data_IF_576355449875
#
_entry.id   IF_576355449875
#
_cell.length_a   1.000
_cell.length_b   1.000
_cell.length_c   1.000
_cell.angle_alpha   90.00
_cell.angle_beta   90.00
_cell.angle_gamma   90.00
#
_symmetry.space_group_name_H-M   'P 1'
#
loop_
_entity.id
_entity.type
_entity.pdbx_description
1 polymer ?
#
# COMPACT_ATOMS: atom_id res chain seq x y z
N UNK A 1 29.75 -11.42 -24.77
CA UNK A 1 28.07 -10.97 -25.33
C UNK A 1 27.74 -10.78 -23.93
N UNK A 2 27.76 -9.10 -24.12
CA UNK A 2 27.64 -7.84 -22.92
C UNK A 2 26.21 -8.10 -22.73
N UNK A 3 25.92 -8.79 -21.46
CA UNK A 3 23.89 -9.21 -20.90
C UNK A 3 23.80 -7.54 -20.75
N UNK A 4 22.56 -7.48 -21.50
CA UNK A 4 21.98 -6.01 -21.08
C UNK A 4 21.87 -5.85 -19.78
N UNK A 5 22.62 -5.32 -19.05
CA UNK A 5 22.22 -5.04 -17.43
C UNK A 5 20.81 -4.34 -17.26
N UNK A 6 19.94 -5.60 -17.14
CA UNK A 6 18.49 -5.02 -17.26
C UNK A 6 18.43 -4.23 -15.97
N UNK A 7 17.77 -3.16 -15.43
CA UNK A 7 17.29 -2.14 -14.36
C UNK A 7 16.65 -3.45 -13.53
N UNK A 8 17.06 -3.89 -12.67
CA UNK A 8 16.02 -4.37 -11.78
C UNK A 8 15.34 -3.56 -11.01
N UNK A 9 13.84 -4.32 -10.79
CA UNK A 9 12.71 -3.61 -10.53
C UNK A 9 11.52 -4.13 -9.52
N UNK A 10 11.27 -3.94 -8.72
CA UNK A 10 10.34 -4.36 -8.05
C UNK A 10 8.92 -3.34 -7.81
N UNK A 11 7.56 -4.35 -8.01
CA UNK A 11 6.58 -3.58 -7.99
C UNK A 11 5.96 -3.39 -6.29
N UNK A 12 6.08 -2.36 -6.17
CA UNK A 12 5.70 -2.26 -4.34
C UNK A 12 4.24 -1.77 -4.42
N UNK A 13 2.85 -2.63 -3.61
CA UNK A 13 1.94 -2.51 -4.06
C UNK A 13 1.46 -2.15 -2.50
N UNK A 14 0.73 -0.76 -2.90
CA UNK A 14 0.40 0.24 -1.77
C UNK A 14 -1.55 0.34 -1.60
N UNK A 15 -1.26 0.65 -0.33
CA UNK A 15 -3.19 0.54 -0.20
C UNK A 15 -3.30 0.06 1.24
N UNK A 16 -3.79 0.81 1.85
CA UNK A 16 -4.36 0.39 3.35
C UNK A 16 -5.50 -0.55 3.45
N UNK A 17 -5.23 -1.86 3.29
CA UNK A 17 -6.46 -2.84 3.45
C UNK A 17 -7.36 -3.20 2.28
N UNK A 18 -6.52 -2.02 1.27
CA UNK A 18 -7.62 -2.00 -0.36
C UNK A 18 -7.52 -2.82 -1.02
N UNK A 19 -7.52 -4.07 -0.18
CA UNK A 19 -7.35 -4.95 -1.56
C UNK A 19 -5.59 -5.77 -2.36
N UNK A 20 -5.02 -4.79 -1.56
CA UNK A 20 -3.35 -5.51 -1.68
C UNK A 20 -3.22 -6.82 -2.08
N UNK A 21 -3.62 -7.59 -1.26
CA UNK A 21 -3.32 -9.30 -1.22
C UNK A 21 -4.55 -9.62 -2.65
N UNK A 22 -5.33 -9.11 -3.38
CA UNK A 22 -6.05 -9.29 -4.61
C UNK A 22 -4.94 -8.94 -5.47
N UNK A 23 -4.39 -7.90 -5.72
CA UNK A 23 -3.79 -7.42 -6.10
C UNK A 23 -2.54 -8.03 -6.81
N UNK A 24 -1.36 -8.15 -4.98
CA UNK A 24 -0.39 -8.92 -5.06
C UNK A 24 -0.26 -10.53 -5.46
N UNK A 25 -1.79 -11.15 -5.64
CA UNK A 25 -2.12 -12.58 -6.05
C UNK A 25 -2.03 -12.53 -7.38
N UNK A 26 -3.03 -11.79 -7.81
CA UNK A 26 -2.95 -11.48 -9.45
C UNK A 26 -1.46 -11.45 -10.31
N UNK A 27 -0.44 -10.64 -10.07
CA UNK A 27 0.68 -10.02 -10.49
C UNK A 27 1.47 -11.40 -10.11
N UNK A 28 1.16 -12.44 -8.73
CA UNK A 28 2.04 -13.49 -9.01
C UNK A 28 2.04 -14.68 -9.60
N UNK A 29 0.42 -14.65 -9.78
CA UNK A 29 -0.12 -15.68 -10.43
C UNK A 29 0.36 -15.75 -11.86
N UNK A 30 0.62 -14.48 -12.54
CA UNK A 30 1.25 -13.95 -13.64
C UNK A 30 2.79 -13.95 -13.68
N UNK A 31 2.95 -14.89 -12.77
CA UNK A 31 4.83 -14.82 -13.12
C UNK A 31 5.45 -13.87 -12.21
N UNK A 32 5.13 -12.67 -11.39
CA UNK A 32 6.06 -11.83 -10.40
C UNK A 32 6.60 -12.82 -9.19
N UNK A 33 7.91 -12.55 -9.00
CA UNK A 33 8.68 -13.23 -7.82
C UNK A 33 8.08 -12.47 -6.72
N UNK A 34 7.31 -13.60 -5.80
CA UNK A 34 7.15 -13.28 -3.76
C UNK A 34 8.41 -13.39 -3.46
N UNK A 35 8.69 -12.75 -2.01
CA UNK A 35 9.72 -13.14 -1.10
C UNK A 35 9.55 -14.21 -1.04
N UNK A 36 10.70 -14.96 -0.26
CA UNK A 36 11.42 -16.75 -0.12
C UNK A 36 10.36 -16.95 1.26
N UNK A 37 10.22 -15.62 2.62
CA UNK A 37 9.56 -15.73 3.51
C UNK A 37 8.23 -14.75 4.08
N UNK A 38 7.36 -15.83 3.37
CA UNK A 38 5.60 -15.04 3.10
C UNK A 38 5.39 -15.22 4.62
N UNK A 39 4.39 -14.02 4.70
CA UNK A 39 3.85 -13.91 6.20
C UNK A 39 2.63 -15.38 5.81
N UNK A 40 2.74 -16.30 6.63
CA UNK A 40 1.29 -17.17 6.72
C UNK A 40 -0.38 -16.58 6.36
N UNK A 41 -1.02 -17.44 6.12
CA UNK A 41 -2.40 -17.26 5.87
C UNK A 41 -3.34 -17.44 7.05
N UNK A 42 -4.24 -17.04 7.38
CA UNK A 42 -5.09 -17.14 8.41
C UNK A 42 -6.07 -16.63 8.85
N UNK A 43 -7.31 -16.96 9.90
CA UNK A 43 -8.38 -16.79 9.58
C UNK A 43 -9.22 -15.19 9.46
N UNK A 44 -8.42 -14.22 8.97
CA UNK A 44 -8.12 -12.60 8.74
C UNK A 44 -8.21 -12.65 7.07
N UNK A 45 -7.15 -13.29 6.92
CA UNK A 45 -6.96 -13.62 5.43
C UNK A 45 -6.52 -14.96 5.07
N UNK A 46 -7.48 -16.09 4.54
CA UNK A 46 -7.46 -17.43 4.12
C UNK A 46 -6.18 -17.61 3.20
N UNK A 47 -6.15 -16.80 2.21
CA UNK A 47 -5.29 -16.81 1.48
C UNK A 47 -4.15 -16.66 1.15
N UNK A 48 -3.58 -16.13 2.43
CA UNK A 48 -2.01 -15.89 2.60
C UNK A 48 -2.26 -14.60 1.98
N UNK A 49 -1.05 -13.62 2.92
CA UNK A 49 -0.65 -12.21 2.55
C UNK A 49 -0.06 -11.47 1.61
N UNK A 50 0.67 -12.36 0.69
CA UNK A 50 2.31 -12.08 0.15
C UNK A 50 2.88 -10.65 0.69
N UNK A 51 2.94 -11.10 2.14
CA UNK A 51 3.38 -10.13 2.92
C UNK A 51 4.92 -10.78 2.85
N UNK A 52 5.94 -10.15 3.27
CA UNK A 52 7.17 -10.51 3.78
C UNK A 52 7.20 -10.24 5.55
N UNK A 53 7.67 -11.51 5.53
CA UNK A 53 7.49 -11.52 7.32
C UNK A 53 8.11 -10.86 8.03
N UNK A 54 9.67 -11.19 7.86
CA UNK A 54 11.04 -10.93 8.49
C UNK A 54 10.57 -8.99 8.18
N UNK A 55 10.50 -8.28 7.23
CA UNK A 55 10.54 -7.11 6.93
C UNK A 55 8.85 -6.42 7.65
N UNK A 56 8.05 -7.03 7.64
CA UNK A 56 6.99 -7.01 8.30
C UNK A 56 6.93 -6.87 9.89
N UNK A 57 8.11 -7.24 10.19
CA UNK A 57 8.32 -7.52 12.10
C UNK A 57 9.43 -6.59 12.03
N UNK A 58 10.36 -6.39 11.50
CA UNK A 58 10.99 -5.00 11.41
C UNK A 58 10.54 -3.77 11.18
N UNK A 59 9.26 -3.33 10.48
CA UNK A 59 8.72 -2.21 10.30
C UNK A 59 8.08 -2.27 11.60
N UNK A 60 7.13 -3.69 12.52
CA UNK A 60 6.67 -2.85 13.46
C UNK A 60 7.68 -2.55 14.79
N UNK A 61 9.02 -3.30 14.82
CA UNK A 61 9.84 -2.48 15.49
C UNK A 61 10.21 -0.69 15.18
N UNK A 62 10.51 -0.43 13.87
CA UNK A 62 10.56 0.76 13.25
C UNK A 62 9.69 1.76 14.02
N UNK A 63 8.24 1.52 14.06
CA UNK A 63 6.86 2.36 14.43
C UNK A 63 7.20 2.31 16.19
N UNK A 64 7.67 1.46 16.81
CA UNK A 64 7.61 1.29 18.32
C UNK A 64 8.57 2.07 18.83
N UNK A 65 10.34 2.04 18.17
CA UNK A 65 11.42 2.67 17.82
C UNK A 65 10.64 4.69 18.66
N UNK A 66 9.46 4.76 17.66
CA UNK A 66 9.39 6.29 17.31
C UNK A 66 7.87 6.62 18.29
N UNK A 67 7.28 5.30 19.08
CA UNK A 67 5.86 5.45 20.27
C UNK A 67 4.80 5.20 19.24
N UNK A 68 4.82 4.53 17.61
CA UNK A 68 4.14 4.42 16.89
C UNK A 68 3.40 3.21 17.26
N UNK A 69 2.55 2.94 16.20
CA UNK A 69 2.09 1.47 16.06
C UNK A 69 1.81 1.31 14.63
N UNK A 70 1.34 0.40 13.77
CA UNK A 70 0.90 0.08 12.71
C UNK A 70 -0.24 0.87 12.37
N UNK A 71 -1.56 1.02 13.65
CA UNK A 71 -2.87 1.93 13.34
C UNK A 71 -2.37 3.15 13.89
N UNK A 72 -1.65 3.38 13.85
CA UNK A 72 -1.51 5.12 14.58
C UNK A 72 -1.34 5.78 13.21
N UNK A 73 -2.79 6.53 13.38
CA UNK A 73 -2.86 7.34 12.26
C UNK A 73 -1.96 9.21 12.38
N UNK A 74 -1.44 9.16 13.37
CA UNK A 74 -1.02 10.37 13.33
C UNK A 74 0.42 10.36 12.94
N UNK A 75 0.91 11.70 12.14
CA UNK A 75 1.75 11.88 11.53
C UNK A 75 3.27 11.42 11.91
N UNK A 76 3.84 10.34 10.88
CA UNK A 76 4.97 9.98 11.58
C UNK A 76 6.10 10.95 11.33
N UNK A 77 6.98 10.89 12.36
CA UNK A 77 7.81 12.17 12.61
C UNK A 77 8.84 12.20 11.10
N UNK A 78 8.91 13.67 10.66
CA UNK A 78 9.38 13.19 9.25
C UNK A 78 11.18 13.55 9.74
N UNK A 79 11.78 13.91 10.27
CA UNK A 79 12.77 14.65 10.71
C UNK A 79 13.72 12.86 10.80
N UNK A 80 12.95 12.03 11.64
CA UNK A 80 13.26 10.96 12.11
C UNK A 80 13.93 10.51 11.00
N UNK A 81 13.89 9.99 9.76
CA UNK A 81 13.83 9.78 8.70
C UNK A 81 15.81 10.21 8.18
N UNK A 82 16.17 11.36 8.69
CA UNK A 82 17.42 11.64 8.44
C UNK A 82 18.15 11.09 9.91
N UNK A 83 17.97 10.44 10.68
CA UNK A 83 18.76 10.02 11.98
C UNK A 83 19.76 8.76 11.70
N UNK A 84 20.47 8.64 12.69
CA UNK A 84 21.38 7.46 12.96
C UNK A 84 20.68 6.15 12.67
N UNK A 85 19.27 6.10 13.15
CA UNK A 85 18.23 5.33 13.43
C UNK A 85 17.65 4.62 12.44
N UNK A 86 17.06 5.62 11.69
CA UNK A 86 16.80 5.68 10.09
C UNK A 86 17.78 4.90 9.30
N UNK A 87 19.18 5.34 9.35
CA UNK A 87 20.27 5.16 8.22
C UNK A 87 20.59 3.72 9.10
N UNK A 88 20.54 3.07 10.10
CA UNK A 88 20.47 1.53 10.79
C UNK A 88 19.64 1.31 10.24
N UNK A 89 18.31 1.29 10.44
CA UNK A 89 17.15 0.37 9.92
C UNK A 89 17.44 0.66 8.08
N UNK A 90 17.23 1.22 7.27
CA UNK A 90 17.45 1.23 5.94
C UNK A 90 18.57 0.23 5.68
N UNK A 91 20.02 0.23 6.19
CA UNK A 91 21.04 -0.63 5.94
C UNK A 91 20.46 -2.07 6.26
N UNK A 92 19.53 -2.58 7.59
CA UNK A 92 19.01 -3.88 8.05
C UNK A 92 18.11 -3.77 6.83
N UNK A 93 17.06 -3.32 6.52
CA UNK A 93 15.98 -3.43 5.60
C UNK A 93 16.36 -3.94 4.03
N UNK A 94 17.61 -3.19 3.48
CA UNK A 94 18.07 -3.50 2.07
C UNK A 94 19.24 -5.12 2.52
N UNK A 95 19.76 -5.45 3.14
CA UNK A 95 19.93 -6.64 3.63
C UNK A 95 19.11 -7.68 3.53
N UNK A 96 17.84 -7.60 4.44
CA UNK A 96 16.95 -8.22 4.81
C UNK A 96 15.72 -8.51 2.33
N UNK A 97 15.68 -7.20 2.20
CA UNK A 97 15.12 -7.47 0.63
C UNK A 97 16.22 -7.75 -0.09
N UNK A 98 17.52 -7.68 -0.06
CA UNK A 98 18.01 -8.96 -1.41
C UNK A 98 18.14 -9.77 -0.79
N UNK A 99 18.16 -10.63 0.66
CA UNK A 99 18.58 -11.84 0.93
C UNK A 99 17.22 -12.70 0.67
N UNK A 100 15.74 -11.63 0.96
CA UNK A 100 14.47 -12.02 0.64
C UNK A 100 14.02 -12.47 -0.76
N UNK A 101 14.62 -11.68 -1.72
CA UNK A 101 14.55 -11.85 -3.14
C UNK A 101 15.36 -12.20 -3.96
N UNK A 102 16.19 -12.65 -3.16
CA UNK A 102 17.53 -13.35 -4.02
C UNK A 102 17.43 -14.36 -4.98
N UNK A 103 16.43 -15.31 -5.01
CA UNK A 103 15.70 -16.09 -5.94
C UNK A 103 14.95 -15.97 -7.33
N UNK A 104 14.25 -14.28 -6.80
CA UNK A 104 13.58 -13.86 -8.27
C UNK A 104 14.33 -13.29 -9.46
N UNK A 105 14.63 -14.33 -10.24
CA UNK A 105 14.71 -14.16 -11.49
C UNK A 105 14.20 -12.97 -12.34
N UNK A 106 13.37 -11.63 -11.80
CA UNK A 106 13.15 -10.69 -12.80
C UNK A 106 12.39 -9.70 -11.81
N UNK A 107 11.11 -9.68 -12.20
CA UNK A 107 10.48 -8.68 -11.62
C UNK A 107 9.71 -9.30 -10.19
N UNK A 108 9.75 -8.08 -9.24
CA UNK A 108 9.50 -9.03 -7.89
C UNK A 108 8.17 -8.23 -7.56
N UNK A 109 7.13 -8.16 -6.45
CA UNK A 109 6.27 -7.87 -5.48
C UNK A 109 6.88 -7.47 -4.58
N UNK A 110 6.85 -6.16 -3.78
CA UNK A 110 6.46 -5.86 -2.45
C UNK A 110 5.61 -5.75 -1.83
N UNK A 111 5.49 -6.29 -1.15
CA UNK A 111 3.54 -5.67 -0.57
C UNK A 111 3.92 -5.80 1.15
N UNK A 112 3.87 -4.66 1.58
CA UNK A 112 3.81 -4.47 2.90
C UNK A 112 2.78 -3.42 3.33
N UNK A 113 2.20 -3.20 4.57
CA UNK A 113 1.12 -2.18 4.34
C UNK A 113 1.77 -0.73 4.79
N UNK A 114 2.60 -1.08 5.67
CA UNK A 114 3.59 -0.05 6.80
C UNK A 114 4.66 0.56 5.75
N UNK A 115 4.61 0.11 4.27
CA UNK A 115 5.82 0.79 3.74
C UNK A 115 4.79 2.29 3.12
N UNK A 116 3.55 1.90 3.18
CA UNK A 116 2.88 3.58 2.75
C UNK A 116 3.58 4.64 3.02
N UNK A 117 3.31 4.54 4.73
CA UNK A 117 4.07 5.49 5.69
C UNK A 117 5.55 5.45 5.98
N UNK A 118 6.53 4.55 5.57
CA UNK A 118 7.97 4.70 5.48
C UNK A 118 8.43 5.03 4.24
N UNK A 119 7.82 4.99 2.61
CA UNK A 119 8.36 5.47 1.77
C UNK A 119 9.19 6.01 1.82
N UNK A 120 9.91 7.32 2.64
CA UNK A 120 11.04 8.09 3.14
C UNK A 120 12.19 6.81 3.31
N UNK A 121 12.21 5.82 4.23
CA UNK A 121 13.34 5.43 4.84
C UNK A 121 13.29 4.28 3.19
N UNK A 122 12.33 3.64 2.41
CA UNK A 122 12.48 2.46 1.47
C UNK A 122 12.98 3.78 0.11
N UNK A 123 12.99 4.61 -0.06
CA UNK A 123 14.02 5.15 -0.86
C UNK A 123 15.44 5.10 -1.07
N UNK A 124 15.82 5.21 0.04
CA UNK A 124 16.90 4.64 0.40
C UNK A 124 17.80 3.14 0.63
N UNK A 125 16.60 2.47 1.04
CA UNK A 125 16.41 0.92 0.67
C UNK A 125 16.69 0.24 -0.67
N UNK A 126 15.53 1.36 -1.48
CA UNK A 126 15.90 0.72 -3.13
C UNK A 126 16.89 0.92 -3.67
N UNK A 127 17.27 2.52 -3.34
CA UNK A 127 18.50 2.88 -4.10
C UNK A 127 19.97 2.19 -3.56
N UNK A 128 19.96 1.59 -2.07
CA UNK A 128 20.99 0.97 -1.36
C UNK A 128 20.81 -0.13 -1.90
N UNK A 129 19.63 -1.03 -2.51
CA UNK A 129 19.92 -2.13 -3.34
C UNK A 129 19.80 -1.86 -5.06
N UNK A 130 20.33 -0.95 -5.09
CA UNK A 130 20.37 -0.69 -6.84
C UNK A 130 18.69 -0.92 -7.45
N UNK A 131 17.14 -1.38 -6.96
CA UNK A 131 16.75 -1.52 -7.79
C UNK A 131 15.76 -0.31 -7.79
N UNK A 132 14.74 -0.28 -9.18
CA UNK A 132 13.91 0.76 -9.21
C UNK A 132 12.79 0.46 -8.81
N UNK A 133 11.67 1.09 -8.23
CA UNK A 133 10.89 0.87 -7.51
C UNK A 133 9.35 1.18 -8.17
N UNK A 134 8.81 0.42 -8.68
CA UNK A 134 7.32 0.83 -9.49
C UNK A 134 6.00 0.82 -8.75
N UNK A 135 5.20 1.83 -8.22
CA UNK A 135 4.55 2.20 -7.54
C UNK A 135 2.75 1.53 -8.01
N UNK A 136 2.51 0.38 -7.33
CA UNK A 136 0.98 0.19 -7.92
C UNK A 136 0.10 0.50 -6.57
N UNK A 137 -0.74 1.46 -6.38
CA UNK A 137 -1.72 1.69 -5.78
C UNK A 137 -2.84 0.72 -5.51
N UNK A 138 -3.64 0.11 -5.07
CA UNK A 138 -5.23 -0.38 -5.21
C UNK A 138 -5.95 0.98 -4.11
N UNK A 139 -7.21 1.01 -4.39
CA UNK A 139 -8.21 1.64 -3.54
C UNK A 139 -9.22 0.56 -3.96
N UNK A 140 -10.12 1.26 -2.58
CA UNK A 140 -11.46 0.61 -2.57
C UNK A 140 -12.22 1.57 -1.62
N UNK A 141 -13.35 1.61 -1.72
CA UNK A 141 -14.59 2.50 -0.85
C UNK A 141 -14.38 2.52 0.69
N UNK A 142 -14.29 3.81 1.37
CA UNK A 142 -13.61 4.14 2.79
C UNK A 142 -14.29 2.94 3.47
N UNK A 143 -15.72 3.15 3.42
CA UNK A 143 -16.52 2.46 4.55
C UNK A 143 -16.31 0.95 4.28
N UNK A 144 -15.58 0.39 2.95
CA UNK A 144 -15.75 -1.05 3.37
C UNK A 144 -14.32 -1.66 4.02
N UNK A 145 -12.99 -0.73 3.36
CA UNK A 145 -11.69 -0.32 3.95
C UNK A 145 -12.46 -0.34 5.80
N UNK A 146 -12.60 0.39 6.31
CA UNK A 146 -13.13 0.50 7.50
C UNK A 146 -13.77 -1.03 8.17
N UNK A 147 -14.69 -1.15 7.36
CA UNK A 147 -15.52 -2.45 7.76
C UNK A 147 -14.39 -3.73 8.00
N UNK A 148 -13.25 -4.07 6.95
CA UNK A 148 -12.62 -4.86 6.92
C UNK A 148 -11.37 -5.25 8.03
N UNK A 149 -11.12 -3.80 8.61
CA UNK A 149 -10.76 -3.80 9.71
C UNK A 149 -11.16 -3.83 11.01
N UNK A 150 -12.51 -3.56 11.17
CA UNK A 150 -13.43 -4.20 12.29
C UNK A 150 -13.51 -5.18 12.65
N UNK A 151 -13.28 -6.25 11.32
CA UNK A 151 -14.16 -7.25 11.33
C UNK A 151 -12.34 -8.41 11.80
N UNK A 152 -11.12 -7.53 11.57
CA UNK A 152 -10.06 -8.64 11.43
C UNK A 152 -9.85 -7.89 13.22
N UNK A 153 -9.59 -7.00 13.64
CA UNK A 153 -8.85 -6.50 14.89
C UNK A 153 -10.30 -5.53 15.75
N UNK A 154 -11.21 -5.57 16.00
CA UNK A 154 -12.08 -4.73 16.57
C UNK A 154 -12.17 -3.34 16.26
N UNK A 155 -11.36 -2.95 14.99
CA UNK A 155 -11.87 -1.17 14.84
C UNK A 155 -12.78 -0.53 14.85
N UNK A 156 -13.09 0.38 15.34
CA UNK A 156 -14.05 1.20 14.95
C UNK A 156 -13.99 2.00 13.51
N UNK A 157 -15.51 2.29 13.34
CA UNK A 157 -15.50 3.08 11.81
C UNK A 157 -14.54 4.25 11.64
N UNK A 158 -14.54 5.35 12.71
CA UNK A 158 -13.65 6.15 12.59
C UNK A 158 -12.56 5.98 13.21
N UNK A 159 -11.34 5.13 13.25
CA UNK A 159 -10.72 4.39 13.34
C UNK A 159 -9.60 4.17 12.38
N UNK A 160 -10.70 2.82 11.12
CA UNK A 160 -10.74 2.60 9.72
C UNK A 160 -10.38 4.03 9.07
N UNK A 161 -11.06 4.48 9.35
CA UNK A 161 -11.06 5.84 8.12
C UNK A 161 -10.54 6.63 8.72
N UNK A 162 -9.92 6.64 9.98
CA UNK A 162 -8.25 7.74 9.93
C UNK A 162 -7.15 7.47 9.14
N UNK A 163 -7.11 5.72 9.81
CA UNK A 163 -5.99 4.94 9.01
C UNK A 163 -5.88 4.70 7.44
N UNK A 164 -7.32 4.65 7.02
CA UNK A 164 -6.88 4.99 5.57
C UNK A 164 -6.76 5.84 4.87
N UNK A 165 -7.22 7.36 5.22
CA UNK A 165 -6.85 8.68 5.09
C UNK A 165 -5.20 8.81 4.98
N UNK A 166 -4.81 8.25 6.34
CA UNK A 166 -3.37 8.71 6.65
C UNK A 166 -2.59 8.01 5.77
N UNK A 167 -2.86 6.75 5.46
CA UNK A 167 -1.84 5.97 4.67
C UNK A 167 -2.02 6.31 2.95
N UNK A 168 -3.35 6.62 2.56
CA UNK A 168 -3.03 6.83 1.30
C UNK A 168 -2.39 8.20 1.09
N UNK A 169 -2.77 9.48 2.02
CA UNK A 169 -2.21 11.10 1.24
C UNK A 169 -0.28 11.26 1.89
N UNK A 170 0.11 9.94 2.46
CA UNK A 170 1.49 10.03 2.72
C UNK A 170 1.92 9.15 1.46
N UNK A 171 1.30 8.12 1.42
CA UNK A 171 2.16 7.58 -0.20
C UNK A 171 1.39 7.70 -1.35
N UNK A 172 0.57 8.68 -1.48
CA UNK A 172 0.51 9.27 -2.92
C UNK A 172 1.67 10.86 -2.85
N UNK A 173 2.03 10.91 -1.71
CA UNK A 173 3.01 12.57 -1.74
C UNK A 173 4.23 11.70 -2.24
N UNK A 174 4.88 10.65 -1.46
CA UNK A 174 5.88 10.58 -1.31
C UNK A 174 6.35 9.50 -2.33
N UNK A 175 5.57 9.38 -3.53
CA UNK A 175 5.50 8.78 -5.05
C UNK A 175 5.52 8.99 -5.77
N UNK A 176 4.98 10.67 -5.95
CA UNK A 176 4.65 11.53 -7.00
C UNK A 176 5.72 11.96 -8.21
N UNK A 177 6.86 11.42 -7.60
CA UNK A 177 8.47 11.76 -8.44
C UNK A 177 8.88 10.31 -8.96
N UNK A 178 8.14 9.00 -8.88
CA UNK A 178 8.08 7.88 -9.18
C UNK A 178 7.49 7.22 -10.63
N UNK A 179 7.71 6.30 -10.96
CA UNK A 179 6.98 5.72 -11.81
C UNK A 179 5.61 5.26 -11.05
N UNK A 180 4.36 5.05 -11.58
CA UNK A 180 3.18 4.72 -10.52
C UNK A 180 1.38 4.33 -11.48
N UNK A 181 1.30 3.62 -10.82
CA UNK A 181 -0.13 3.29 -10.96
C UNK A 181 -1.29 3.18 -10.13
N UNK A 182 -2.56 3.20 -10.78
CA UNK A 182 -3.92 2.98 -9.63
C UNK A 182 -4.62 2.19 -10.32
N UNK A 183 -5.12 1.26 -9.27
CA UNK A 183 -6.12 0.88 -9.07
C UNK A 183 -7.25 0.30 -8.76
N UNK A 184 -8.64 0.66 -9.27
CA UNK A 184 -9.99 0.35 -7.99
C UNK A 184 -9.73 -1.34 -8.14
N UNK A 185 -10.19 -1.56 -6.81
CA UNK A 185 -10.68 -2.91 -6.19
C UNK A 185 -11.33 -3.48 -6.99
N UNK A 186 -12.49 -2.95 -6.98
CA UNK A 186 -13.95 -3.46 -7.93
C UNK A 186 -13.75 -3.31 -9.51
N UNK A 187 -13.06 -3.11 -10.18
CA UNK A 187 -12.32 -2.99 -11.30
C UNK A 187 -11.45 -4.20 -11.48
N UNK A 188 -11.00 -4.49 -10.57
CA UNK A 188 -9.76 -6.04 -10.79
C UNK A 188 -10.58 -6.41 -10.54
N UNK A 189 -11.93 -6.84 -9.39
CA UNK A 189 -12.40 -7.86 -9.37
C UNK A 189 -13.30 -8.16 -10.50
N UNK A 190 -13.40 -7.10 -11.29
CA UNK A 190 -14.61 -7.30 -12.83
C UNK A 190 -13.94 -7.72 -13.59
N UNK A 191 -12.59 -7.15 -13.83
CA UNK A 191 -12.14 -6.87 -15.23
C UNK A 191 -10.33 -7.05 -15.20
N UNK A 192 -9.76 -7.92 -14.51
CA UNK A 192 -8.45 -7.89 -14.06
C UNK A 192 -7.59 -7.61 -15.25
N UNK A 193 -8.07 -8.40 -16.43
CA UNK A 193 -7.53 -8.04 -17.54
C UNK A 193 -6.75 -6.81 -18.23
N UNK A 194 -8.15 -6.30 -18.51
CA UNK A 194 -8.03 -4.43 -19.19
C UNK A 194 -7.35 -4.25 -18.18
N UNK A 195 -7.36 -4.01 -16.60
CA UNK A 195 -6.10 -3.58 -15.12
C UNK A 195 -5.09 -3.96 -15.54
N UNK A 196 -4.63 -5.15 -15.92
CA UNK A 196 -3.13 -5.64 -16.00
C UNK A 196 -2.73 -5.06 -17.16
N UNK A 197 -3.70 -4.90 -17.95
CA UNK A 197 -2.99 -4.55 -19.67
C UNK A 197 -2.20 -2.86 -19.21
N UNK A 198 -3.34 -2.37 -18.53
CA UNK A 198 -3.25 -0.79 -18.24
C UNK A 198 -1.75 -1.20 -17.39
N UNK A 199 -2.00 -1.89 -16.83
CA UNK A 199 -0.14 -1.66 -15.96
C UNK A 199 0.59 -2.05 -16.39
N UNK A 200 0.50 -3.23 -17.71
CA UNK A 200 1.69 -3.64 -18.30
C UNK A 200 2.07 -2.05 -19.18
N UNK A 201 1.22 -0.72 -19.64
CA UNK A 201 1.78 -0.04 -20.34
C UNK A 201 2.00 1.21 -19.15
N UNK A 202 1.61 1.65 -17.82
CA UNK A 202 1.21 2.53 -17.36
C UNK A 202 2.93 2.33 -16.21
N UNK A 203 3.00 0.95 -16.43
CA UNK A 203 4.63 0.45 -15.27
C UNK A 203 5.85 0.01 -16.30
N UNK A 204 5.72 0.09 -17.96
CA UNK A 204 6.18 -0.96 -18.56
C UNK A 204 7.00 -1.94 -18.44
N UNK A 205 5.94 -3.15 -17.89
CA UNK A 205 6.22 -3.65 -17.67
C UNK A 205 5.26 -5.29 -18.50
N UNK A 206 5.70 -6.06 -18.78
CA UNK A 206 5.24 -7.57 -19.50
C UNK A 206 4.70 -9.00 -18.62
N UNK A 207 2.81 -8.35 -18.04
CA UNK A 207 2.39 -10.06 -17.67
C UNK A 207 1.76 -10.41 -19.21
N UNK A 208 1.20 -11.84 -18.68
CA UNK A 208 0.40 -12.47 -19.65
C UNK A 208 -1.12 -11.82 -19.29
N UNK A 209 -1.97 -11.71 -20.25
CA UNK A 209 -3.23 -11.80 -20.74
C UNK A 209 -4.14 -12.63 -20.74
N UNK A 210 -3.80 -13.86 -21.35
CA UNK A 210 -4.07 -15.21 -21.52
C UNK A 210 -3.00 -16.29 -21.24
N UNK A 211 -3.43 -17.73 -21.79
CA UNK A 211 -2.55 -18.84 -21.56
C UNK A 211 -3.29 -19.39 -19.83
N UNK A 212 -2.36 -20.19 -19.32
CA UNK A 212 -2.41 -20.75 -18.24
C UNK A 212 -2.90 -20.21 -17.02
N UNK A 213 -1.96 -19.26 -16.54
CA UNK A 213 -1.45 -18.68 -15.81
C UNK A 213 -2.71 -17.36 -15.83
N UNK A 214 -3.44 -17.38 -16.67
CA UNK A 214 -4.47 -16.01 -16.55
C UNK A 214 -5.91 -16.85 -16.10
N UNK A 215 -5.65 -18.15 -16.38
CA UNK A 215 -6.73 -19.31 -15.48
C UNK A 215 -6.57 -19.41 -14.51
N UNK A 216 -5.46 -19.30 -13.53
CA UNK A 216 -5.26 -19.32 -12.42
C UNK A 216 -5.64 -18.14 -11.57
N UNK A 217 -5.51 -16.98 -12.31
CA UNK A 217 -5.88 -15.47 -11.76
C UNK A 217 -7.64 -15.52 -11.80
N UNK A 218 -7.95 -16.02 -12.55
CA UNK A 218 -9.60 -16.23 -12.76
C UNK A 218 -9.73 -17.01 -11.02
N UNK A 219 -9.68 -18.41 -11.62
CA UNK A 219 -10.29 -18.96 -10.52
C UNK A 219 -9.42 -18.36 -9.22
N UNK A 220 -8.39 -17.58 -8.96
CA UNK A 220 -8.03 -17.07 -7.36
C UNK A 220 -9.04 -15.49 -6.97
N UNK A 221 -9.35 -14.84 -8.00
CA UNK A 221 -10.63 -13.80 -7.58
C UNK A 221 -11.85 -14.20 -7.76
N UNK A 222 -12.15 -15.10 -7.97
CA UNK A 222 -13.87 -15.66 -8.18
C UNK A 222 -14.07 -15.75 -6.34
N UNK A 223 -12.72 -16.17 -6.09
CA UNK A 223 -13.14 -16.47 -4.39
C UNK A 223 -13.08 -15.24 -3.01
N UNK A 224 -12.50 -14.42 -4.18
CA UNK A 224 -12.53 -12.86 -3.07
C UNK A 224 -13.79 -11.98 -2.95
N UNK A 225 -14.83 -12.50 -3.44
CA UNK A 225 -16.43 -11.45 -3.63
C UNK A 225 -16.44 -11.40 -2.18
N UNK A 226 -16.29 -10.69 -1.14
CA UNK A 226 -16.46 -10.53 0.34
C UNK A 226 -17.34 -9.22 0.52
N UNK A 227 -18.10 -8.63 0.50
CA UNK A 227 -18.67 -7.25 0.88
C UNK A 227 -18.76 -7.40 2.32
N UNK A 228 -17.67 -6.74 3.49
CA UNK A 228 -18.54 -6.69 4.71
C UNK A 228 -19.11 -5.61 4.85
N UNK A 229 -20.57 -5.68 5.42
CA UNK A 229 -21.41 -5.14 6.01
C UNK A 229 -21.21 -5.28 7.94
N UNK A 230 -20.90 -4.34 8.26
CA UNK A 230 -21.12 -4.60 9.99
C UNK A 230 -21.38 -3.27 10.29
N UNK A 231 -22.65 -3.38 11.24
CA UNK A 231 -23.51 -2.18 12.07
C UNK A 231 -21.86 -1.50 12.94
N UNK A 232 -21.60 0.05 12.65
CA UNK A 232 -20.71 0.31 13.55
C UNK A 232 -21.18 1.92 13.91
N UNK A 233 -20.38 2.39 14.74
CA UNK A 233 -21.05 4.22 15.30
C UNK A 233 -20.60 4.80 14.22
N UNK A 234 -21.02 5.82 13.68
CA UNK A 234 -21.04 6.49 12.80
C UNK A 234 -19.68 7.51 12.81
N UNK A 235 -19.16 8.02 12.27
CA UNK A 235 -17.50 8.31 12.13
C UNK A 235 -18.05 9.99 12.18
N UNK A 236 -17.22 11.09 12.77
CA UNK A 236 -17.02 12.23 12.51
C UNK A 236 -17.51 12.71 10.96
N UNK A 237 -17.93 13.76 10.97
CA UNK A 237 -18.84 13.70 9.02
C UNK A 237 -17.64 14.69 8.64
N UNK A 238 -16.59 15.02 9.16
CA UNK A 238 -15.72 15.48 8.00
C UNK A 238 -14.44 14.34 8.64
N UNK A 239 -14.23 13.23 8.56
CA UNK A 239 -13.80 12.52 8.57
C UNK A 239 -14.08 11.60 7.56
N UNK A 240 -15.23 11.22 7.46
CA UNK A 240 -15.90 10.45 6.13
C UNK A 240 -15.56 11.31 5.03
N UNK A 241 -16.41 12.52 4.83
CA UNK A 241 -16.13 13.47 3.93
C UNK A 241 -14.90 13.36 3.27
N UNK A 242 -14.21 13.57 3.94
CA UNK A 242 -12.37 13.71 3.81
C UNK A 242 -11.84 12.08 2.61
N UNK A 243 -12.48 11.46 3.81
CA UNK A 243 -11.56 9.64 3.03
C UNK A 243 -12.61 9.75 1.65
N UNK A 244 -14.08 9.99 1.54
CA UNK A 244 -14.35 9.92 0.37
C UNK A 244 -14.35 10.98 -1.03
N UNK A 245 -13.23 11.88 -0.53
CA UNK A 245 -12.80 13.06 -1.45
C UNK A 245 -11.46 12.29 -1.95
N UNK A 246 -10.55 11.29 -0.73
CA UNK A 246 -9.65 11.02 -1.11
C UNK A 246 -9.98 10.13 -2.45
N UNK A 247 -10.92 9.28 -2.17
CA UNK A 247 -11.51 7.86 -3.18
C UNK A 247 -11.55 8.04 -4.62
N UNK A 248 -12.68 9.10 -4.43
CA UNK A 248 -12.69 9.96 -5.41
C UNK A 248 -11.74 10.81 -6.11
N UNK A 249 -10.46 10.62 -5.50
CA UNK A 249 -9.11 11.42 -6.56
C UNK A 249 -8.38 10.76 -6.78
N UNK A 250 -8.62 9.14 -6.48
CA UNK A 250 -8.13 8.25 -6.40
C UNK A 250 -8.66 7.58 -7.71
N UNK A 251 -10.09 7.81 -8.03
CA UNK A 251 -10.93 7.49 -9.35
C UNK A 251 -10.07 8.16 -10.15
N UNK A 252 -9.88 9.36 -10.09
CA UNK A 252 -9.21 10.10 -11.10
C UNK A 252 -7.92 9.70 -11.65
N UNK A 253 -7.30 9.31 -10.31
CA UNK A 253 -5.08 8.72 -10.56
C UNK A 253 -5.57 7.64 -11.31
N UNK A 254 -6.14 6.80 -11.61
CA UNK A 254 -6.48 5.59 -12.28
C UNK A 254 -6.61 6.12 -13.50
N UNK A 255 -7.04 6.94 -14.14
CA UNK A 255 -7.01 7.18 -15.62
C UNK A 255 -5.59 8.21 -16.29
N UNK A 256 -5.26 8.96 -14.58
CA UNK A 256 -4.16 9.51 -15.44
C UNK A 256 -3.29 9.59 -14.14
N UNK A 257 -2.16 8.83 -13.75
CA UNK A 257 -1.14 8.91 -12.52
C UNK A 257 -1.09 10.31 -11.58
N UNK A 258 -0.89 11.12 -12.80
CA UNK A 258 -0.65 12.65 -12.17
C UNK A 258 -1.74 13.42 -12.83
N UNK A 259 -3.03 12.93 -12.72
CA UNK A 259 -4.04 14.51 -13.25
C UNK A 259 -4.18 14.92 -12.32
N UNK A 260 -4.12 16.41 -12.75
CA UNK A 260 -3.91 17.87 -11.67
C UNK A 260 -4.93 17.89 -10.95
N UNK A 261 -6.33 17.69 -11.07
CA UNK A 261 -7.38 17.86 -10.25
C UNK A 261 -7.66 16.63 -8.83
N UNK A 262 -6.94 15.43 -9.42
CA UNK A 262 -7.01 14.28 -8.76
C UNK A 262 -5.35 14.91 -7.49
N UNK A 263 -4.93 15.43 -8.06
CA UNK A 263 -3.24 15.41 -7.01
C UNK A 263 -3.68 16.85 -6.01
N UNK A 264 -4.81 17.57 -6.48
CA UNK A 264 -4.91 19.37 -5.91
C UNK A 264 -5.89 18.41 -4.88
N UNK A 265 -7.03 17.59 -4.82
CA UNK A 265 -7.74 16.98 -3.97
C UNK A 265 -6.82 16.29 -2.86
N UNK A 266 -5.78 15.93 -3.36
CA UNK A 266 -4.98 14.79 -2.43
C UNK A 266 -4.22 16.02 -1.35
N UNK A 267 -3.54 16.78 -2.18
CA UNK A 267 -3.00 17.88 -1.43
C UNK A 267 -3.72 18.75 -0.30
N UNK A 268 -5.41 18.90 -0.66
CA UNK A 268 -5.66 19.79 0.24
C UNK A 268 -6.25 18.77 1.47
N UNK A 269 -6.71 17.48 0.45
CA UNK A 269 -6.97 16.57 1.65
C UNK A 269 -5.84 16.21 3.29
N UNK A 270 -4.57 16.37 2.61
CA UNK A 270 -3.26 16.40 3.72
C UNK A 270 -3.32 17.25 4.24
N UNK A 271 -3.57 18.45 3.82
CA UNK A 271 -3.84 19.83 4.46
C UNK A 271 -4.75 20.18 5.79
N UNK A 272 -6.11 19.65 5.37
CA UNK A 272 -6.91 19.64 6.19
C UNK A 272 -6.70 18.38 7.36
N UNK A 273 -6.38 17.68 7.00
CA UNK A 273 -6.12 16.04 7.92
C UNK A 273 -5.51 16.87 8.89
N UNK A 274 -3.99 16.87 8.54
CA UNK A 274 -2.77 17.95 9.52
C UNK A 274 -3.32 19.38 10.35
N UNK A 275 -3.96 19.46 9.72
CA UNK A 275 -4.85 20.83 10.91
C UNK A 275 -5.65 20.28 11.89
N UNK A 276 -6.59 19.36 11.45
CA UNK A 276 -7.98 18.61 12.14
C UNK A 276 -7.06 18.28 13.46
N UNK A 277 -5.76 17.04 13.25
CA UNK A 277 -5.50 16.09 13.75
C UNK A 277 -4.48 16.90 14.82
N UNK A 278 -3.82 18.14 14.70
CA UNK A 278 -3.10 18.82 15.61
C UNK A 278 -4.09 19.53 16.44
N UNK A 279 -5.54 20.29 16.58
CA UNK A 279 -6.77 20.22 17.27
C UNK A 279 -7.26 19.40 18.02
N UNK A 280 -7.40 18.43 17.66
CA UNK A 280 -7.61 16.90 18.39
C UNK A 280 -6.50 16.66 19.76
N UNK A 281 -5.47 16.97 19.34
CA UNK A 281 -4.04 16.31 20.18
C UNK A 281 -4.19 17.07 20.86
N UNK A 282 -4.23 18.73 20.59
CA UNK A 282 -3.64 19.63 21.58
C UNK A 282 -4.41 19.55 22.78
N UNK A 283 -6.40 19.44 22.43
CA UNK A 283 -7.69 19.28 23.62
C UNK A 283 -7.36 18.08 24.46
N UNK A 284 -6.95 16.92 23.88
CA UNK A 284 -6.64 15.92 24.72
C UNK A 284 -5.38 16.20 26.10
N UNK A 285 -4.61 16.87 25.21
CA UNK A 285 -3.41 17.74 26.46
C UNK A 285 -4.22 18.88 27.54
N UNK A 286 -5.19 19.12 27.32
CA UNK A 286 -5.55 20.70 27.82
C UNK A 286 -6.30 19.85 28.83
N UNK A 287 -6.83 18.61 29.23
CA UNK A 287 -7.93 18.04 29.57
C UNK A 287 -7.65 16.77 30.98
N UNK A 288 -5.99 16.81 30.78
CA UNK A 288 -5.32 16.27 31.77
C UNK A 288 -4.22 16.77 32.46
#
# INVERSE_FOLDING_TARGET
MQGSNQEKRVIVVLGARSGTSALSGTLSFLGAGLPQNLMQANWANPKGYFEPQDIAELHDEILASTGSSWSDWREFPRDWFHSEAAAHYATRLTEMFLNDYRSASGLCILKEPRICRLLPLWADVFQAAGVVPLFCFIDRAPREVAASLAARDGSSMEQGLLYYIRNHIESERDTRSARRAFVQYDALLHDWRSIVDGLNRALGISFPLDGAEAAEVDQFLERNLRNQNVGQTEPADWIEALANSIHKAFSMLTNDPYDPVGLAIMDHARVVFDMRSSEISTTQSANT
#
